data_IF_508762512791
#
_entry.id   IF_508762512791
#
_cell.length_a   1.000
_cell.length_b   1.000
_cell.length_c   1.000
_cell.angle_alpha   90.00
_cell.angle_beta   90.00
_cell.angle_gamma   90.00
#
_symmetry.space_group_name_H-M   'P 1'
#
loop_
_entity.id
_entity.type
_entity.pdbx_description
1 polymer ?
#
# COMPACT_ATOMS: atom_id res chain seq x y z
N UNK A 1 -46.94 51.34 -17.51
CA UNK A 1 -46.67 51.22 -19.40
C UNK A 1 -45.91 49.69 -19.14
N UNK A 2 -47.13 48.85 -19.36
CA UNK A 2 -46.27 47.81 -20.32
C UNK A 2 -45.26 48.00 -21.25
N UNK A 3 -44.05 47.40 -20.88
CA UNK A 3 -43.36 47.25 -22.22
C UNK A 3 -42.87 46.24 -23.13
N UNK A 4 -43.44 46.25 -24.28
CA UNK A 4 -43.74 45.36 -24.96
C UNK A 4 -41.93 44.87 -25.40
N UNK A 5 -41.76 43.89 -24.45
CA UNK A 5 -40.45 43.17 -25.43
C UNK A 5 -40.71 42.33 -26.36
N UNK A 6 -39.98 42.91 -27.41
CA UNK A 6 -40.14 42.14 -28.84
C UNK A 6 -40.05 40.68 -28.71
N UNK A 7 -40.97 40.04 -28.96
CA UNK A 7 -40.41 38.29 -29.26
C UNK A 7 -39.07 38.12 -30.00
N UNK A 8 -38.93 39.01 -31.09
CA UNK A 8 -37.89 38.76 -32.05
C UNK A 8 -36.48 39.30 -31.27
N UNK A 9 -36.96 40.26 -30.20
CA UNK A 9 -35.58 40.42 -29.76
C UNK A 9 -35.30 39.22 -28.63
N UNK A 10 -36.37 38.89 -27.87
CA UNK A 10 -35.77 37.84 -27.07
C UNK A 10 -35.62 36.24 -27.61
N UNK A 11 -35.90 36.24 -28.92
CA UNK A 11 -35.77 34.77 -29.59
C UNK A 11 -34.60 34.88 -30.28
N UNK A 12 -33.64 36.22 -30.81
CA UNK A 12 -32.50 36.31 -31.10
C UNK A 12 -31.42 36.55 -29.93
N UNK A 13 -31.26 36.57 -28.54
CA UNK A 13 -31.31 36.99 -27.76
C UNK A 13 -30.77 34.97 -26.92
N UNK A 14 -32.05 34.06 -27.16
CA UNK A 14 -31.87 32.96 -26.82
C UNK A 14 -31.50 32.34 -27.97
N UNK A 15 -31.22 32.54 -29.37
CA UNK A 15 -30.90 32.03 -30.10
C UNK A 15 -28.73 32.48 -30.05
N UNK A 16 -28.56 33.25 -29.91
CA UNK A 16 -27.35 33.84 -29.76
C UNK A 16 -26.72 33.03 -28.27
N UNK A 17 -27.42 32.93 -27.33
CA UNK A 17 -26.96 31.75 -26.02
C UNK A 17 -27.47 30.61 -26.37
N UNK A 18 -27.54 30.07 -27.50
CA UNK A 18 -27.93 28.43 -27.76
C UNK A 18 -26.63 28.24 -28.99
N UNK A 19 -26.98 29.64 -30.19
CA UNK A 19 -25.60 29.49 -30.80
C UNK A 19 -23.98 29.15 -30.23
N UNK A 20 -23.99 29.57 -29.01
CA UNK A 20 -22.87 29.49 -28.63
C UNK A 20 -22.05 28.23 -28.44
N UNK A 21 -23.41 27.42 -27.99
CA UNK A 21 -23.07 26.12 -26.99
C UNK A 21 -22.86 25.09 -28.39
N UNK A 22 -23.17 25.10 -29.45
CA UNK A 22 -22.84 23.99 -30.58
C UNK A 22 -22.26 24.34 -31.84
N UNK A 23 -20.96 24.44 -31.41
CA UNK A 23 -20.09 24.16 -32.47
C UNK A 23 -19.85 22.47 -32.44
N UNK A 24 -20.15 21.61 -32.95
CA UNK A 24 -20.69 20.13 -32.84
C UNK A 24 -18.96 19.65 -34.11
N UNK A 25 -17.73 20.00 -33.88
CA UNK A 25 -16.86 19.28 -34.84
C UNK A 25 -15.86 18.02 -34.21
N UNK A 26 -16.10 17.36 -34.44
CA UNK A 26 -14.87 16.33 -33.87
C UNK A 26 -16.30 14.76 -32.88
N UNK A 27 -16.24 14.16 -33.37
CA UNK A 27 -16.50 12.60 -32.77
C UNK A 27 -15.99 12.34 -31.00
N UNK A 28 -15.37 13.22 -30.36
CA UNK A 28 -15.30 12.97 -28.94
C UNK A 28 -16.32 13.65 -28.20
N UNK A 29 -17.35 12.58 -27.44
CA UNK A 29 -17.95 13.46 -26.19
C UNK A 29 -16.63 13.53 -24.94
N UNK A 30 -16.23 14.61 -25.13
CA UNK A 30 -15.32 14.98 -23.87
C UNK A 30 -16.58 15.15 -22.84
N UNK A 31 -15.86 13.48 -22.14
CA UNK A 31 -16.65 13.17 -21.23
C UNK A 31 -16.59 14.11 -19.81
N UNK A 32 -17.68 15.27 -19.06
CA UNK A 32 -17.22 16.03 -18.29
C UNK A 32 -16.66 15.26 -16.64
N UNK A 33 -15.53 15.44 -16.97
CA UNK A 33 -14.92 15.12 -15.48
C UNK A 33 -15.17 16.00 -14.43
N UNK A 34 -16.25 15.34 -14.26
CA UNK A 34 -16.65 15.94 -12.45
C UNK A 34 -15.26 16.09 -11.53
N UNK A 35 -14.66 17.21 -11.57
CA UNK A 35 -13.51 17.11 -10.27
C UNK A 35 -14.04 16.90 -9.29
N UNK A 36 -13.89 15.65 -9.15
CA UNK A 36 -14.23 14.96 -7.44
C UNK A 36 -13.72 15.79 -6.41
N UNK A 37 -12.23 15.90 -6.75
CA UNK A 37 -11.04 16.04 -5.49
C UNK A 37 -10.86 14.78 -4.50
N UNK A 38 -10.91 13.90 -5.56
CA UNK A 38 -11.09 12.86 -4.63
C UNK A 38 -10.46 11.87 -5.83
N UNK A 39 -8.96 11.66 -5.47
CA UNK A 39 -8.23 10.66 -6.32
C UNK A 39 -7.07 11.75 -7.04
N UNK A 40 -5.94 11.46 -7.65
CA UNK A 40 -5.51 11.48 -8.88
C UNK A 40 -5.55 11.96 -10.35
N UNK A 41 -5.60 13.08 -10.67
CA UNK A 41 -5.78 13.19 -11.94
C UNK A 41 -5.02 12.70 -13.11
N UNK A 42 -5.34 12.98 -14.33
CA UNK A 42 -4.52 12.59 -15.27
C UNK A 42 -2.89 12.83 -15.47
N UNK A 43 -1.98 12.81 -15.47
CA UNK A 43 -0.89 13.33 -15.11
C UNK A 43 -0.56 14.18 -13.96
N UNK A 44 -1.14 13.58 -12.79
CA UNK A 44 -0.47 14.29 -11.49
C UNK A 44 0.03 12.79 -11.16
N UNK A 45 1.09 13.44 -9.53
CA UNK A 45 2.00 12.47 -9.41
C UNK A 45 0.59 11.72 -8.42
N UNK A 46 0.76 10.21 -8.38
CA UNK A 46 0.45 9.63 -7.04
C UNK A 46 0.81 9.43 -5.93
N UNK A 47 0.01 10.00 -5.10
CA UNK A 47 0.11 9.84 -3.37
C UNK A 47 -0.42 8.54 -2.80
N UNK A 48 0.24 8.33 -1.71
CA UNK A 48 -0.25 7.03 -0.95
C UNK A 48 -2.11 7.32 -0.29
N UNK A 49 -2.08 8.57 -0.57
CA UNK A 49 -3.83 8.80 -0.07
C UNK A 49 -4.81 8.52 -1.37
N UNK A 50 -4.03 9.18 -2.43
CA UNK A 50 -4.91 8.81 -3.85
C UNK A 50 -5.36 7.00 -3.94
N UNK A 51 -3.86 6.41 -3.93
CA UNK A 51 -4.23 5.24 -4.43
C UNK A 51 -4.75 4.52 -2.66
N UNK A 52 -4.37 4.89 -1.72
CA UNK A 52 -5.86 4.07 -0.70
C UNK A 52 -7.50 4.48 -1.04
N UNK A 53 -7.57 5.69 -1.43
CA UNK A 53 -8.62 6.24 -1.80
C UNK A 53 -9.35 5.29 -2.71
N UNK A 54 -8.20 4.78 -4.11
CA UNK A 54 -8.89 3.77 -5.18
C UNK A 54 -9.00 2.38 -4.76
N UNK A 55 -7.86 2.34 -4.02
CA UNK A 55 -8.39 0.67 -3.64
C UNK A 55 -9.66 0.49 -2.80
N UNK A 56 -10.15 1.68 -1.95
CA UNK A 56 -11.58 1.57 -0.94
C UNK A 56 -12.10 1.53 -2.21
N UNK A 57 -12.68 2.29 -3.44
CA UNK A 57 -13.76 2.78 -3.83
C UNK A 57 -13.82 1.93 -5.58
N UNK A 58 -12.46 1.85 -5.39
CA UNK A 58 -12.95 1.27 -7.21
C UNK A 58 -12.91 -0.37 -7.10
N UNK A 59 -13.51 -0.77 -7.79
CA UNK A 59 -14.25 -2.46 -7.34
C UNK A 59 -12.63 -3.17 -7.93
N UNK A 60 -12.55 -2.76 -9.35
CA UNK A 60 -11.33 -3.55 -9.76
C UNK A 60 -9.74 -3.32 -8.93
N UNK A 61 -9.84 -2.07 -8.42
CA UNK A 61 -8.41 -1.42 -7.59
C UNK A 61 -8.64 -2.82 -6.91
N UNK A 62 -9.81 -2.87 -5.71
CA UNK A 62 -9.99 -3.45 -4.42
C UNK A 62 -9.51 -4.74 -4.89
N UNK A 63 -10.25 -5.78 -5.91
CA UNK A 63 -10.19 -6.88 -6.67
C UNK A 63 -8.61 -7.28 -6.64
N UNK A 64 -7.69 -6.54 -7.28
CA UNK A 64 -6.02 -6.87 -7.52
C UNK A 64 -5.37 -6.54 -6.51
N UNK A 65 -5.58 -5.71 -5.70
CA UNK A 65 -4.95 -5.58 -4.21
C UNK A 65 -5.11 -6.45 -3.28
N UNK A 66 -6.83 -6.89 -3.09
CA UNK A 66 -6.55 -7.85 -1.92
C UNK A 66 -7.03 -9.21 -2.10
N UNK A 67 -7.80 -9.60 -3.23
CA UNK A 67 -8.62 -10.82 -3.64
C UNK A 67 -7.09 -11.69 -3.82
N UNK A 68 -6.47 -11.27 -4.57
CA UNK A 68 -5.14 -11.64 -5.04
C UNK A 68 -4.00 -11.46 -4.18
N UNK A 69 -3.45 -10.72 -2.99
CA UNK A 69 -2.91 -10.76 -2.21
C UNK A 69 -3.43 -12.14 -1.11
N UNK A 70 -5.00 -12.17 -0.68
CA UNK A 70 -5.56 -13.00 0.25
C UNK A 70 -5.43 -14.79 -0.68
N UNK A 71 -5.69 -14.82 -2.23
CA UNK A 71 -5.31 -15.88 -3.01
C UNK A 71 -4.17 -16.75 -2.69
N UNK A 72 -3.07 -15.94 -3.00
CA UNK A 72 -1.34 -16.54 -2.42
C UNK A 72 -1.31 -16.94 -1.37
N UNK A 73 -1.79 -16.88 0.00
CA UNK A 73 -1.91 -17.07 0.85
C UNK A 73 -2.58 -17.73 1.75
N UNK A 74 -3.58 -17.80 0.56
CA UNK A 74 -5.21 -18.96 1.05
C UNK A 74 -4.58 -20.17 0.93
N UNK A 75 -4.17 -20.51 -0.43
CA UNK A 75 -2.83 -21.70 -0.70
C UNK A 75 -1.54 -21.68 0.34
N UNK A 76 -1.35 -22.03 1.70
CA UNK A 76 -0.67 -22.28 2.59
C UNK A 76 1.01 -22.67 2.37
N UNK A 77 1.80 -22.39 2.70
CA UNK A 77 3.22 -23.32 1.61
C UNK A 77 3.56 -24.12 2.90
N UNK A 78 4.14 -25.14 1.80
CA UNK A 78 4.98 -25.98 2.72
C UNK A 78 6.60 -25.88 2.71
N UNK A 79 7.10 -26.46 4.54
CA UNK A 79 8.25 -25.61 4.87
C UNK A 79 8.95 -27.44 4.51
N UNK A 80 10.17 -26.94 3.99
CA UNK A 80 11.31 -28.48 3.68
C UNK A 80 12.70 -28.38 4.21
N UNK A 81 13.32 -29.24 5.16
CA UNK A 81 14.41 -28.94 6.08
C UNK A 81 15.55 -28.92 4.72
N UNK A 82 16.54 -28.10 4.60
CA UNK A 82 17.84 -28.56 4.24
C UNK A 82 18.39 -29.36 4.16
N UNK A 83 18.63 -30.36 5.47
CA UNK A 83 19.39 -30.87 6.08
C UNK A 83 18.65 -32.70 5.86
N UNK A 84 19.58 -33.15 4.75
CA UNK A 84 19.23 -34.64 4.75
C UNK A 84 19.29 -35.75 5.80
N UNK A 85 18.06 -36.30 6.13
CA UNK A 85 18.11 -37.00 7.38
C UNK A 85 17.05 -36.84 8.19
N UNK A 86 16.49 -35.48 8.34
CA UNK A 86 15.39 -35.11 9.18
C UNK A 86 14.16 -36.02 8.26
N UNK A 87 13.31 -35.87 9.33
CA UNK A 87 11.93 -35.96 8.76
C UNK A 87 10.68 -34.62 8.38
N UNK A 88 10.77 -35.07 6.82
CA UNK A 88 9.79 -33.42 6.45
C UNK A 88 8.89 -33.48 7.07
N UNK A 89 8.06 -34.64 7.07
CA UNK A 89 6.56 -34.07 7.75
C UNK A 89 6.57 -33.71 9.04
N UNK A 90 7.14 -33.97 9.93
CA UNK A 90 7.57 -33.66 11.25
C UNK A 90 8.40 -32.00 11.50
N UNK A 91 9.03 -31.52 11.01
CA UNK A 91 9.82 -30.71 10.48
C UNK A 91 8.57 -29.86 10.20
N UNK A 92 7.91 -29.92 8.97
CA UNK A 92 6.82 -29.14 8.64
C UNK A 92 5.88 -28.83 9.63
N UNK A 93 5.31 -29.39 10.00
CA UNK A 93 4.53 -29.75 11.43
C UNK A 93 4.73 -28.99 12.79
N UNK A 94 5.82 -29.38 13.10
CA UNK A 94 6.66 -28.10 13.98
C UNK A 94 6.70 -26.46 13.54
N UNK A 95 7.57 -26.25 12.23
CA UNK A 95 7.08 -25.17 12.14
C UNK A 95 6.04 -24.30 11.72
N UNK A 96 4.79 -25.31 11.03
CA UNK A 96 3.78 -24.70 10.77
C UNK A 96 2.83 -24.07 12.43
N UNK A 97 3.02 -24.88 13.25
CA UNK A 97 2.58 -24.63 14.64
C UNK A 97 3.47 -23.31 15.05
N UNK A 98 4.58 -23.05 14.68
CA UNK A 98 5.02 -21.89 15.63
C UNK A 98 4.70 -20.56 14.81
N UNK A 99 4.22 -20.69 12.95
CA UNK A 99 3.86 -19.78 12.64
C UNK A 99 2.84 -19.63 12.93
N UNK A 100 1.62 -20.41 12.78
CA UNK A 100 0.13 -20.62 13.69
C UNK A 100 0.37 -19.76 14.95
N UNK A 101 1.14 -19.90 15.66
CA UNK A 101 1.11 -18.92 17.15
C UNK A 101 1.28 -17.67 16.73
N UNK A 102 2.32 -17.47 15.47
CA UNK A 102 2.76 -16.05 15.28
C UNK A 102 1.68 -15.00 14.54
N UNK A 103 0.49 -15.97 14.26
CA UNK A 103 -0.13 -15.72 13.45
C UNK A 103 0.60 -14.97 11.54
N UNK A 104 1.29 -15.66 11.72
CA UNK A 104 2.23 -15.54 10.06
C UNK A 104 1.17 -15.55 8.95
N UNK A 105 0.34 -16.07 8.53
CA UNK A 105 -0.64 -15.90 7.65
C UNK A 105 -1.31 -14.89 7.58
N UNK A 106 -2.10 -14.00 8.75
CA UNK A 106 -2.81 -12.79 8.46
C UNK A 106 -1.40 -11.51 8.02
N UNK A 107 -0.12 -11.59 8.71
CA UNK A 107 0.86 -10.60 8.35
C UNK A 107 0.97 -11.33 6.90
N UNK A 108 1.55 -12.04 6.44
CA UNK A 108 1.61 -12.28 5.20
C UNK A 108 0.64 -11.71 4.26
N UNK A 109 -0.47 -12.35 5.08
CA UNK A 109 -1.71 -11.17 3.91
C UNK A 109 -1.75 -10.37 3.32
N UNK A 110 -1.29 -9.85 4.88
CA UNK A 110 -1.32 -7.95 5.07
C UNK A 110 -0.07 -7.24 3.88
N UNK A 111 1.13 -7.90 4.38
CA UNK A 111 2.29 -7.77 4.04
C UNK A 111 2.14 -7.48 2.30
N UNK A 112 1.33 -8.83 2.00
CA UNK A 112 1.17 -8.52 0.56
C UNK A 112 -0.06 -7.39 -0.05
N UNK A 113 -0.97 -7.57 0.52
CA UNK A 113 -1.49 -6.28 0.18
C UNK A 113 -0.59 -5.16 0.23
N UNK A 114 -0.37 -4.62 1.17
CA UNK A 114 0.44 -3.23 1.48
C UNK A 114 1.83 -3.08 0.11
N UNK A 115 2.47 -4.37 -0.14
CA UNK A 115 3.01 -4.59 -1.60
C UNK A 115 2.59 -4.60 -2.50
N UNK A 116 1.84 -5.04 -2.67
CA UNK A 116 0.35 -4.79 -3.90
C UNK A 116 -0.08 -3.19 -4.06
N UNK A 117 -0.77 -2.39 -2.89
CA UNK A 117 -0.85 -1.63 -2.91
C UNK A 117 0.38 -0.27 -3.04
N UNK A 118 0.96 -0.13 -2.68
CA UNK A 118 1.94 0.73 -2.43
C UNK A 118 3.89 0.66 -2.75
N UNK A 119 3.81 -0.60 -3.75
CA UNK A 119 4.71 -1.14 -4.38
C UNK A 119 5.70 -1.74 -3.19
N UNK A 120 5.62 -1.75 -2.03
CA UNK A 120 6.90 -2.75 -1.34
C UNK A 120 5.99 -2.57 0.41
N UNK A 121 6.71 -3.37 1.28
CA UNK A 121 6.68 -3.47 2.70
C UNK A 121 7.17 -4.18 3.32
N UNK A 122 7.24 -4.25 4.64
CA UNK A 122 8.33 -5.13 5.39
C UNK A 122 7.57 -6.01 6.64
N UNK A 123 8.25 -6.80 7.05
CA UNK A 123 7.54 -7.15 7.76
C UNK A 123 8.73 -7.54 9.03
N UNK A 124 8.48 -6.56 10.31
CA UNK A 124 9.63 -6.63 11.85
C UNK A 124 9.05 -8.17 12.27
N UNK A 125 10.24 -9.16 12.76
CA UNK A 125 10.35 -9.85 13.53
C UNK A 125 10.94 -9.40 14.57
N UNK A 126 9.74 -9.40 16.13
CA UNK A 126 10.68 -8.99 17.19
C UNK A 126 10.98 -10.87 18.02
N UNK A 127 12.37 -11.28 18.41
CA UNK A 127 12.43 -11.93 19.13
C UNK A 127 13.24 -11.94 20.59
N UNK A 128 12.87 -12.98 21.31
CA UNK A 128 13.70 -12.98 22.57
C UNK A 128 15.35 -13.76 22.55
N UNK A 129 15.93 -12.86 23.09
CA UNK A 129 17.35 -12.99 23.38
C UNK A 129 18.29 -13.22 24.85
N UNK A 130 19.14 -13.26 24.82
CA UNK A 130 20.46 -12.95 26.14
C UNK A 130 20.48 -11.93 26.79
N UNK A 131 20.34 -11.03 25.74
CA UNK A 131 21.02 -9.35 25.84
C UNK A 131 20.67 -8.78 27.44
N UNK A 132 21.30 -7.85 27.27
CA UNK A 132 20.79 -7.52 28.82
C UNK A 132 20.38 -6.08 28.50
N UNK A 133 20.94 -5.43 26.82
CA UNK A 133 20.44 -4.14 26.69
C UNK A 133 19.95 -4.52 25.18
N UNK A 134 18.82 -3.53 24.52
CA UNK A 134 18.53 -4.06 23.30
C UNK A 134 19.58 -3.13 22.40
N UNK A 135 20.85 -2.86 22.95
CA UNK A 135 21.95 -2.38 21.92
C UNK A 135 23.31 -3.52 21.97
N UNK A 136 22.81 -4.73 22.51
CA UNK A 136 23.77 -5.44 22.75
C UNK A 136 23.31 -6.71 21.32
N UNK A 137 24.98 -6.90 20.65
CA UNK A 137 24.27 -7.90 19.27
C UNK A 137 23.46 -8.70 19.55
N UNK A 138 22.76 -9.68 18.45
CA UNK A 138 21.81 -10.69 18.91
C UNK A 138 22.61 -11.64 18.35
N UNK A 139 23.43 -12.61 19.28
CA UNK A 139 23.84 -13.77 18.97
C UNK A 139 23.85 -15.03 18.84
N UNK A 140 22.26 -15.35 20.03
CA UNK A 140 21.69 -16.77 20.24
C UNK A 140 20.05 -16.25 20.31
N UNK A 141 19.33 -15.75 19.52
CA UNK A 141 17.70 -15.59 19.31
C UNK A 141 17.20 -16.77 20.12
N UNK A 142 16.65 -16.68 21.07
CA UNK A 142 15.94 -18.19 21.54
C UNK A 142 14.46 -18.64 21.18
N UNK A 143 14.12 -17.43 20.47
CA UNK A 143 12.63 -17.29 19.99
C UNK A 143 11.93 -16.39 19.25
N UNK A 144 10.90 -16.50 18.44
CA UNK A 144 10.38 -15.48 17.72
C UNK A 144 9.01 -15.06 18.67
N UNK A 145 8.87 -13.88 18.65
CA UNK A 145 7.63 -13.59 19.69
C UNK A 145 6.78 -12.41 18.99
N UNK A 146 6.98 -11.98 17.92
CA UNK A 146 6.19 -11.13 17.51
C UNK A 146 6.54 -11.29 15.66
N UNK A 147 5.60 -10.99 14.86
CA UNK A 147 5.64 -10.68 13.50
C UNK A 147 4.63 -9.87 13.16
N UNK A 148 4.85 -8.41 12.44
CA UNK A 148 4.21 -7.38 12.20
C UNK A 148 4.82 -7.07 10.72
N UNK A 149 3.54 -6.50 10.23
CA UNK A 149 3.58 -6.14 8.63
C UNK A 149 2.98 -4.60 8.71
N UNK A 150 4.16 -3.88 7.80
CA UNK A 150 4.37 -2.42 7.78
C UNK A 150 3.97 -1.70 6.60
N UNK A 151 3.08 -0.94 6.39
CA UNK A 151 2.75 -0.36 4.73
C UNK A 151 3.95 0.44 4.75
N UNK A 152 4.07 1.52 3.09
CA UNK A 152 4.82 2.48 3.40
C UNK A 152 4.46 3.71 4.52
N UNK A 153 3.39 3.96 3.92
CA UNK A 153 3.17 5.18 4.83
C UNK A 153 2.81 5.28 6.18
N UNK A 154 3.59 3.91 7.08
CA UNK A 154 3.42 3.91 8.49
C UNK A 154 5.30 4.39 9.02
N UNK A 155 5.53 4.14 7.63
CA UNK A 155 7.26 4.60 7.64
C UNK A 155 8.03 6.25 7.50
N UNK A 156 8.32 6.96 8.58
CA UNK A 156 8.46 8.04 8.80
C UNK A 156 9.76 8.56 8.50
N UNK A 157 10.90 7.38 8.35
CA UNK A 157 12.45 7.93 7.93
C UNK A 157 13.07 6.44 7.61
N UNK A 158 13.71 6.58 6.24
CA UNK A 158 14.74 5.61 5.96
C UNK A 158 15.93 6.18 5.97
N UNK A 159 16.83 5.24 6.54
CA UNK A 159 18.21 6.07 6.75
C UNK A 159 19.04 4.95 5.90
N UNK A 160 19.83 5.53 4.83
CA UNK A 160 20.48 4.39 4.32
C UNK A 160 22.25 4.91 4.12
N UNK A 161 22.92 3.40 4.10
CA UNK A 161 24.56 3.91 4.44
C UNK A 161 25.13 4.98 3.52
N UNK A 162 25.73 5.79 4.04
CA UNK A 162 26.70 7.29 3.17
C UNK A 162 27.91 6.57 3.12
N UNK A 163 28.33 5.53 3.61
CA UNK A 163 29.72 5.43 3.88
C UNK A 163 30.67 4.90 2.29
N UNK A 164 31.08 5.24 1.28
CA UNK A 164 30.81 4.47 0.07
C UNK A 164 31.92 3.52 -0.09
N UNK A 165 32.51 3.65 1.24
CA UNK A 165 33.61 2.59 1.43
C UNK A 165 33.08 0.96 2.06
N UNK A 166 31.92 1.24 2.85
CA UNK A 166 31.34 0.40 3.03
C UNK A 166 30.53 -0.95 2.03
N UNK A 167 30.80 -2.07 2.17
CA UNK A 167 29.92 -2.73 1.54
C UNK A 167 28.76 -2.54 1.03
N UNK A 168 27.78 -1.94 1.90
CA UNK A 168 26.42 -1.81 2.35
C UNK A 168 26.23 -0.54 1.84
N UNK A 169 26.67 0.44 1.16
CA UNK A 169 27.21 1.72 0.41
C UNK A 169 25.43 1.49 -0.50
N UNK A 170 24.84 2.50 -0.02
CA UNK A 170 23.30 2.63 -0.65
C UNK A 170 22.58 1.97 0.08
N UNK A 171 22.48 0.79 0.63
CA UNK A 171 21.50 -0.21 0.96
C UNK A 171 20.86 0.91 2.53
N UNK A 172 19.63 0.58 2.50
CA UNK A 172 18.88 0.68 3.72
C UNK A 172 19.25 0.20 5.19
N UNK A 173 19.82 0.99 6.04
CA UNK A 173 20.49 0.55 7.25
C UNK A 173 19.14 0.48 8.61
N UNK A 174 18.32 1.71 8.32
CA UNK A 174 17.33 1.86 9.50
C UNK A 174 15.98 2.18 9.11
N UNK A 175 15.10 1.32 9.90
CA UNK A 175 13.26 2.50 9.58
C UNK A 175 13.15 2.44 10.67
N UNK A 176 12.87 3.92 9.90
CA UNK A 176 11.46 4.54 11.48
C UNK A 176 10.34 4.49 11.30
N UNK A 177 9.62 3.75 12.33
CA UNK A 177 8.12 3.37 12.11
C UNK A 177 7.53 4.01 13.22
N UNK A 178 6.34 4.43 12.91
CA UNK A 178 4.90 5.06 13.63
C UNK A 178 4.32 4.16 14.16
N UNK A 179 4.09 3.96 15.40
CA UNK A 179 3.48 2.55 15.97
C UNK A 179 2.08 2.94 16.62
N UNK A 180 2.13 4.66 16.91
CA UNK A 180 1.05 5.07 17.88
C UNK A 180 1.15 6.74 17.37
N UNK A 181 -0.08 7.42 17.97
CA UNK A 181 0.03 9.32 17.41
C UNK A 181 1.26 9.97 18.36
N UNK A 182 2.38 9.32 19.06
CA UNK A 182 3.19 9.65 19.88
C UNK A 182 4.15 8.68 19.80
N UNK A 183 4.33 7.48 19.08
CA UNK A 183 5.04 6.32 19.81
C UNK A 183 6.13 6.07 18.36
N UNK A 184 7.53 6.71 17.83
CA UNK A 184 8.33 6.24 17.01
C UNK A 184 9.36 5.13 17.80
N UNK A 185 9.55 3.86 16.66
CA UNK A 185 10.31 2.99 17.08
C UNK A 185 11.30 3.01 15.80
N UNK A 186 12.85 2.82 16.18
CA UNK A 186 14.27 2.97 15.07
C UNK A 186 14.29 1.61 15.01
N UNK A 187 14.64 0.91 13.90
CA UNK A 187 14.85 -0.50 13.59
C UNK A 187 16.20 -0.64 13.14
#
# INVERSE_FOLDING_TARGET
>A
MKGIVSFQAALRQVLRKFAVISKASGTQTEIQRVYTGLGAEFGQPLTYDNITFAIKCEPVAHRIVFAVAHDVFDNWFTIEPLEEGVDKEKFDEQAQKVLLLLNAQDVFKQAAVFGKAYGWSIIVFGYQDKGVTLRDPVLVPEKIVSLEAYAPKMITSVQTDKNRQSARFGLTETYKIKIAENEEVSL
#
